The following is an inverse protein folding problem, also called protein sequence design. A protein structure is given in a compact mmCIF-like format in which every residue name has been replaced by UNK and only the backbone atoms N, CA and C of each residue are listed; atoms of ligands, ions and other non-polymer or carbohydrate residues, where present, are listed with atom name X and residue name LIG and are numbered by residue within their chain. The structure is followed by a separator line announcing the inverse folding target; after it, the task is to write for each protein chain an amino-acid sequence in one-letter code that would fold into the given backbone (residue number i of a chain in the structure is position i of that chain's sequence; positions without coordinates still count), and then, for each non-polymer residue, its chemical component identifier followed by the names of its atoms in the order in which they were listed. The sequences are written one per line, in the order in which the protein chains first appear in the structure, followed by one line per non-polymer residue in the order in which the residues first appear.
data_IF_058370923783
#
_entry.id   IF_058370923783
#
_cell.length_a   1.000
_cell.length_b   1.000
_cell.length_c   1.000
_cell.angle_alpha   90.00
_cell.angle_beta   90.00
_cell.angle_gamma   90.00
#
_symmetry.space_group_name_H-M   'P 1'
#
loop_
_entity.id
_entity.type
_entity.pdbx_description
1 polymer ?
#
# COMPACT_ATOMS: atom_id res chain seq x y z
N UNK A 1 7.12 -24.40 2.00
CA UNK A 1 7.30 -23.07 2.14
C UNK A 1 6.24 -22.98 0.92
N UNK A 2 5.48 -22.47 0.64
CA UNK A 2 4.52 -22.51 -0.03
C UNK A 2 5.38 -20.86 -1.12
N UNK A 3 4.96 -20.80 -2.47
CA UNK A 3 5.27 -19.52 -2.96
C UNK A 3 4.97 -18.19 -2.45
N UNK A 4 3.51 -18.44 -1.77
CA UNK A 4 2.75 -17.28 -1.66
C UNK A 4 3.71 -16.82 0.49
N UNK A 5 4.24 -17.94 0.58
CA UNK A 5 5.03 -17.60 2.22
C UNK A 5 6.22 -16.50 1.76
N UNK A 6 6.13 -15.67 2.66
CA UNK A 6 7.18 -14.24 2.71
C UNK A 6 7.89 -14.32 4.13
N UNK A 7 9.29 -14.62 4.24
CA UNK A 7 9.86 -14.09 5.66
C UNK A 7 9.29 -13.08 6.42
N UNK A 8 9.28 -12.80 7.61
CA UNK A 8 9.56 -11.64 8.75
C UNK A 8 10.55 -10.24 7.74
N UNK A 9 11.62 -11.01 7.61
CA UNK A 9 12.85 -10.01 6.87
C UNK A 9 12.21 -9.53 5.85
N UNK A 10 12.00 -10.15 4.94
CA UNK A 10 11.46 -9.87 3.46
C UNK A 10 9.85 -8.90 3.89
N UNK A 11 9.28 -9.03 4.17
CA UNK A 11 8.14 -8.14 4.71
C UNK A 11 9.13 -6.61 5.39
N UNK A 12 9.45 -7.01 6.45
CA UNK A 12 10.54 -5.70 6.69
C UNK A 12 10.99 -4.59 6.35
N UNK A 13 11.56 -5.53 4.86
CA UNK A 13 12.73 -4.82 4.25
C UNK A 13 11.57 -4.11 3.05
N UNK A 14 10.64 -4.15 2.98
CA UNK A 14 9.01 -3.92 1.61
C UNK A 14 9.14 -3.22 2.96
N UNK A 15 8.45 -3.18 4.11
CA UNK A 15 7.92 -2.06 4.96
C UNK A 15 8.55 -0.79 5.13
N UNK A 16 10.25 -1.08 5.46
CA UNK A 16 11.17 -0.01 6.14
C UNK A 16 11.10 0.88 4.29
N UNK A 17 11.25 0.15 3.23
CA UNK A 17 11.15 0.84 2.04
C UNK A 17 10.02 1.86 1.89
N UNK A 18 8.29 1.70 1.81
CA UNK A 18 7.41 2.17 1.63
C UNK A 18 7.60 2.99 2.77
N UNK A 19 7.82 3.10 3.94
CA UNK A 19 7.83 4.10 5.13
C UNK A 19 8.69 5.45 4.44
N UNK A 20 9.45 5.06 3.98
CA UNK A 20 10.78 6.04 3.65
C UNK A 20 10.33 6.24 2.54
N UNK A 21 9.59 5.84 1.48
CA UNK A 21 8.90 6.44 -0.04
C UNK A 21 7.49 7.61 0.50
N UNK A 22 6.69 6.97 1.15
CA UNK A 22 5.36 7.63 1.79
C UNK A 22 5.77 8.69 2.79
N UNK A 23 6.84 8.67 3.53
CA UNK A 23 6.94 9.80 4.07
C UNK A 23 8.25 11.38 3.72
N UNK A 24 8.41 10.65 2.53
CA UNK A 24 9.52 11.64 1.96
C UNK A 24 8.81 13.43 1.81
N UNK A 25 9.21 14.67 2.14
CA UNK A 25 8.57 15.60 2.01
C UNK A 25 7.03 15.46 2.67
N UNK A 26 6.78 14.95 3.79
CA UNK A 26 5.78 15.02 4.94
C UNK A 26 5.88 14.89 6.36
N UNK A 27 5.06 15.72 6.16
CA UNK A 27 5.46 16.52 7.73
C UNK A 27 4.37 16.12 9.13
N UNK A 28 4.42 15.27 10.04
CA UNK A 28 3.21 15.15 10.94
C UNK A 28 3.00 16.59 11.08
N UNK A 29 1.16 16.57 11.46
CA UNK A 29 0.33 17.81 12.10
C UNK A 29 -0.23 17.30 13.65
N UNK A 30 -0.13 18.07 14.40
CA UNK A 30 -0.50 17.99 15.53
C UNK A 30 -2.30 17.61 15.76
N UNK A 31 -2.96 18.25 14.53
CA UNK A 31 -4.31 17.43 14.34
C UNK A 31 -3.87 16.69 13.10
N UNK A 32 -3.55 15.06 13.03
CA UNK A 32 -3.58 14.78 11.68
C UNK A 32 -4.93 14.12 10.98
N UNK A 33 -5.35 14.17 9.80
CA UNK A 33 -6.99 14.09 9.41
C UNK A 33 -6.48 13.09 8.81
N UNK A 34 -7.46 11.82 8.43
CA UNK A 34 -7.42 10.43 8.24
C UNK A 34 -8.41 10.20 6.86
N UNK A 35 -8.86 10.15 5.70
CA UNK A 35 -9.77 9.87 5.00
C UNK A 35 -10.04 8.52 4.26
N UNK A 36 -10.91 7.72 4.51
CA UNK A 36 -11.10 6.72 4.19
C UNK A 36 -12.05 6.89 2.56
N UNK A 37 -11.58 6.96 1.78
CA UNK A 37 -12.46 6.48 0.46
C UNK A 37 -13.46 5.42 -0.20
N UNK A 38 -14.51 5.34 -0.42
CA UNK A 38 -15.50 4.55 -0.89
C UNK A 38 -15.68 4.97 -2.10
N UNK A 39 -16.17 3.44 -2.43
CA UNK A 39 -16.63 3.51 -4.11
C UNK A 39 -16.44 2.25 -4.64
N UNK A 40 -17.20 1.92 -5.72
CA UNK A 40 -16.93 0.79 -6.68
C UNK A 40 -15.65 0.85 -7.49
N UNK A 41 -15.12 -0.23 -7.95
CA UNK A 41 -14.01 -0.05 -9.11
C UNK A 41 -14.52 0.33 -10.76
N UNK A 42 -13.63 1.87 -10.95
CA UNK A 42 -14.17 2.55 -11.84
C UNK A 42 -14.84 4.00 -11.58
N UNK A 43 -14.80 4.30 -10.05
CA UNK A 43 -16.14 5.33 -9.63
C UNK A 43 -15.23 6.37 -9.92
N UNK A 44 -13.68 6.24 -10.16
CA UNK A 44 -12.99 8.04 -10.06
C UNK A 44 -12.33 8.24 -8.73
N UNK A 45 -12.00 6.87 -8.01
CA UNK A 45 -11.45 7.27 -6.95
C UNK A 45 -9.82 8.02 -7.10
N UNK A 46 -9.59 7.87 -8.04
CA UNK A 46 -8.03 9.07 -8.43
C UNK A 46 -8.34 9.56 -8.57
N UNK A 47 -9.22 10.68 -8.76
CA UNK A 47 -10.11 11.78 -8.90
C UNK A 47 -9.91 12.79 -7.26
N UNK A 48 -10.42 11.82 -6.84
CA UNK A 48 -10.24 12.13 -4.65
C UNK A 48 -8.93 12.21 -4.46
N UNK A 49 -7.86 11.62 -4.80
CA UNK A 49 -6.54 11.46 -4.80
C UNK A 49 -5.70 13.05 -5.03
N UNK A 50 -6.40 13.31 -6.15
CA UNK A 50 -5.71 14.70 -6.55
C UNK A 50 -6.31 16.10 -6.16
N UNK A 51 -7.40 15.44 -6.21
CA UNK A 51 -8.36 17.13 -5.17
C UNK A 51 -7.64 17.39 -3.67
N UNK A 52 -7.30 15.91 -2.68
CA UNK A 52 -6.93 15.94 -1.42
C UNK A 52 -5.34 16.06 -1.51
N UNK A 53 -4.80 15.58 -3.00
CA UNK A 53 -3.32 16.18 -2.77
C UNK A 53 -2.91 17.87 -3.05
N UNK A 54 -4.24 18.24 -3.50
CA UNK A 54 -4.04 19.46 -3.90
C UNK A 54 -4.32 20.48 -2.45
N UNK A 55 -5.30 19.85 -1.87
CA UNK A 55 -6.03 20.90 -0.61
C UNK A 55 -5.08 20.64 0.19
N UNK A 56 -4.58 19.71 0.99
CA UNK A 56 -3.25 19.69 1.63
C UNK A 56 -1.58 19.92 0.92
N UNK A 57 -1.37 20.63 -0.01
CA UNK A 57 -0.40 20.95 -0.86
C UNK A 57 0.61 20.03 -0.34
N UNK A 58 0.10 18.76 -1.05
CA UNK A 58 0.85 17.94 -1.10
C UNK A 58 1.56 16.77 0.43
N UNK A 59 1.17 17.47 1.21
CA UNK A 59 1.01 17.07 2.79
C UNK A 59 0.27 16.19 3.14
N UNK A 60 -0.28 15.21 2.31
CA UNK A 60 -1.30 14.14 2.71
C UNK A 60 -0.06 12.21 1.78
N UNK A 61 -0.51 10.93 3.02
CA UNK A 61 0.14 10.04 2.61
C UNK A 61 -0.83 9.58 1.88
N UNK A 62 -0.88 8.90 0.74
CA UNK A 62 -1.74 7.83 0.09
C UNK A 62 -0.96 6.48 0.23
N UNK A 63 -2.39 5.51 0.48
CA UNK A 63 -2.00 4.65 0.91
C UNK A 63 -2.95 3.38 0.39
N UNK A 64 -2.37 3.05 -0.95
CA UNK A 64 -3.01 2.21 -1.86
C UNK A 64 -2.80 0.38 -1.76
N UNK A 65 -3.82 -0.05 -1.18
CA UNK A 65 -3.58 -1.42 -0.91
C UNK A 65 -3.63 -2.82 -2.00
N UNK A 66 -3.83 -1.93 -3.24
CA UNK A 66 -3.26 -2.77 -4.88
C UNK A 66 -1.94 -2.76 -5.02
N UNK A 67 -1.19 -1.59 -4.83
CA UNK A 67 -0.23 -1.10 -4.84
C UNK A 67 1.09 -1.52 -4.52
N UNK A 68 0.56 -2.32 -3.24
CA UNK A 68 2.00 -3.13 -2.61
C UNK A 68 2.05 -4.76 -3.24
N UNK A 69 0.60 -5.19 -3.90
CA UNK A 69 0.46 -6.70 -4.00
C UNK A 69 1.94 -6.96 -5.04
N UNK A 70 2.30 -6.53 -5.93
CA UNK A 70 3.95 -6.51 -6.77
C UNK A 70 5.27 -5.60 -6.06
N UNK A 71 5.08 -5.86 -4.65
CA UNK A 71 6.35 -5.86 -3.88
C UNK A 71 6.12 -6.77 -3.07
N UNK A 72 5.66 -7.97 -2.85
CA UNK A 72 5.61 -9.53 -3.05
C UNK A 72 7.10 -10.00 -3.23
N UNK A 73 7.45 -10.91 -2.26
CA UNK A 73 8.66 -11.03 -2.90
C UNK A 73 8.88 -12.37 -3.70
N UNK A 74 7.81 -12.51 -3.74
CA UNK A 74 8.11 -13.88 -5.12
C UNK A 74 6.60 -13.77 -5.93
N UNK A 75 6.24 -11.91 -5.81
CA UNK A 75 5.40 -11.57 -7.24
C UNK A 75 5.66 -12.13 -8.60
N UNK A 76 6.84 -12.13 -9.26
CA UNK A 76 7.12 -12.49 -10.50
C UNK A 76 6.94 -14.13 -10.64
N UNK A 77 7.04 -15.06 -9.44
CA UNK A 77 6.43 -16.26 -9.74
C UNK A 77 5.18 -17.13 -9.59
N UNK A 78 4.70 -16.26 -8.25
CA UNK A 78 3.51 -16.13 -8.46
C UNK A 78 2.70 -15.38 -9.56
N UNK A 79 2.73 -14.73 -10.06
CA UNK A 79 2.61 -13.98 -11.90
C UNK A 79 2.33 -15.28 -12.95
N UNK A 80 3.88 -15.91 -12.66
CA UNK A 80 3.98 -16.31 -14.09
C UNK A 80 2.83 -18.17 -13.81
N UNK A 81 2.99 -18.36 -12.27
CA UNK A 81 2.06 -19.57 -11.86
C UNK A 81 0.83 -19.47 -11.95
N UNK A 82 0.20 -18.51 -11.31
CA UNK A 82 -1.29 -18.32 -11.49
C UNK A 82 -1.95 -16.98 -12.16
N UNK A 83 -1.14 -16.46 -13.14
CA UNK A 83 -1.46 -15.42 -14.03
C UNK A 83 -2.38 -14.54 -13.65
N UNK A 84 -3.55 -14.21 -13.49
CA UNK A 84 -4.41 -13.17 -13.12
C UNK A 84 -5.23 -13.49 -11.52
N UNK A 85 -5.13 -14.77 -11.31
CA UNK A 85 -5.07 -14.78 -9.64
C UNK A 85 -4.00 -15.03 -9.24
N UNK A 86 -3.35 -14.57 -9.06
CA UNK A 86 -2.41 -14.24 -8.63
C UNK A 86 -2.58 -13.20 -7.41
N UNK A 87 -3.76 -12.40 -7.36
CA UNK A 87 -3.92 -11.50 -6.95
C UNK A 87 -4.46 -12.15 -5.06
N UNK A 88 -5.10 -13.70 -5.62
CA UNK A 88 -5.41 -14.15 -4.16
C UNK A 88 -4.04 -14.32 -3.27
N UNK A 89 -2.95 -14.55 -3.72
CA UNK A 89 -2.61 -15.12 -3.27
C UNK A 89 -1.07 -14.00 -2.74
N UNK A 90 -1.45 -12.95 -3.40
CA UNK A 90 -1.06 -11.29 -2.57
C UNK A 90 -1.56 -10.90 -1.89
N UNK A 91 -2.73 -11.17 -1.74
CA UNK A 91 -3.89 -10.07 -1.13
C UNK A 91 -3.12 -10.34 0.62
N UNK A 92 -2.65 -10.94 1.45
CA UNK A 92 -2.42 -11.51 2.63
C UNK A 92 -1.12 -10.30 2.96
N UNK A 93 -0.15 -10.28 2.20
CA UNK A 93 0.98 -9.59 2.22
C UNK A 93 0.72 -7.68 2.08
N UNK A 94 -0.50 -7.78 1.03
CA UNK A 94 -0.55 -6.73 0.97
C UNK A 94 -1.50 -5.68 2.01
N UNK A 95 -2.88 -6.78 2.67
CA UNK A 95 -3.47 -6.44 3.38
C UNK A 95 -2.66 -6.06 4.49
N UNK A 96 -1.21 -7.06 5.32
CA UNK A 96 -0.37 -6.91 6.31
C UNK A 96 0.27 -5.49 6.17
N UNK A 97 0.89 -5.17 4.96
CA UNK A 97 1.47 -3.85 4.43
C UNK A 97 0.38 -3.08 4.87
N UNK A 98 -0.86 -2.51 4.46
CA UNK A 98 -1.69 -1.65 4.94
C UNK A 98 -1.34 -1.15 6.40
N UNK A 99 -2.00 -2.20 7.26
CA UNK A 99 -2.57 -2.72 8.22
C UNK A 99 -0.79 -2.33 9.22
N UNK A 100 0.17 -2.16 8.71
CA UNK A 100 1.15 -1.76 9.53
C UNK A 100 1.89 -0.46 8.90
N UNK A 101 1.61 -0.09 7.32
CA UNK A 101 1.29 1.50 7.55
C UNK A 101 1.02 2.25 8.07
N UNK A 102 -0.65 1.80 7.89
CA UNK A 102 -1.31 2.26 8.93
C UNK A 102 -0.89 2.98 10.39
N UNK A 103 -0.62 1.95 11.25
CA UNK A 103 -0.28 1.78 12.65
C UNK A 103 1.62 2.89 12.54
N UNK A 104 2.09 2.26 12.02
CA UNK A 104 3.24 3.40 11.91
C UNK A 104 3.41 5.00 11.51
N UNK A 105 2.28 5.13 10.87
CA UNK A 105 2.14 6.39 10.23
C UNK A 105 1.03 7.13 10.86
N UNK A 106 0.05 6.48 12.00
CA UNK A 106 -1.26 7.42 12.81
C UNK A 106 -0.24 8.09 13.74
#
# INVERSE_FOLDING_TARGET
MEIQDYTDSEFKHALARNLRSLTRGKKSSKQPIAILLGGQSGAGKTTIHRIKQKEFQGNIVIIDGDSFRSQHPHYLELQQEYGKDSVEYTKDFARKMVESLVTELS
#
